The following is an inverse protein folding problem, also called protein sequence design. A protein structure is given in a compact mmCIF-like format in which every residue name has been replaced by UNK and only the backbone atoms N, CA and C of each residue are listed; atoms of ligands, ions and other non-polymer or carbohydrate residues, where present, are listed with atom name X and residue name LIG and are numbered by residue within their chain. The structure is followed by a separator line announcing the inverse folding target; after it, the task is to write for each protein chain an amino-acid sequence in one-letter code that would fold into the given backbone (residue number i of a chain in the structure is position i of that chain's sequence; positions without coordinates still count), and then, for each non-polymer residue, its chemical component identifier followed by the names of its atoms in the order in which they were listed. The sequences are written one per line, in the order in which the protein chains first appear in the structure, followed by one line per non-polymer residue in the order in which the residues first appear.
data_IF_545033552062
#
_entry.id   IF_545033552062
#
_cell.length_a   1.000
_cell.length_b   1.000
_cell.length_c   1.000
_cell.angle_alpha   90.00
_cell.angle_beta   90.00
_cell.angle_gamma   90.00
#
_symmetry.space_group_name_H-M   'P 1'
#
loop_
_entity.id
_entity.type
_entity.pdbx_description
1 polymer ?
#
# COMPACT_ATOMS: atom_id res chain seq x y z
N UNK A 1 -7.89 -11.45 42.28
CA UNK A 1 -7.60 -11.99 41.03
C UNK A 1 -7.81 -11.20 39.63
N UNK A 2 -9.31 -11.26 39.90
CA UNK A 2 -10.10 -10.68 38.63
C UNK A 2 -9.71 -8.84 38.79
N UNK A 3 -9.52 -8.19 39.67
CA UNK A 3 -8.74 -6.76 39.12
C UNK A 3 -7.67 -6.84 38.92
N UNK A 4 -6.31 -7.65 38.42
CA UNK A 4 -5.32 -7.57 37.95
C UNK A 4 -5.28 -7.81 36.62
N UNK A 5 -6.44 -8.87 35.75
CA UNK A 5 -6.97 -9.05 35.07
C UNK A 5 -7.26 -7.78 34.35
N UNK A 6 -7.87 -7.11 34.44
CA UNK A 6 -8.17 -5.78 34.29
C UNK A 6 -6.82 -4.93 33.61
N UNK A 7 -5.84 -5.05 34.43
CA UNK A 7 -4.71 -4.29 34.52
C UNK A 7 -3.58 -5.03 33.13
N UNK A 8 -4.08 -5.95 33.10
CA UNK A 8 -3.56 -6.79 31.90
C UNK A 8 -3.66 -6.01 30.50
N UNK A 9 -5.54 -6.45 30.55
CA UNK A 9 -6.32 -6.16 29.45
C UNK A 9 -6.02 -4.42 29.10
N UNK A 10 -5.74 -3.46 29.82
CA UNK A 10 -5.42 -2.18 29.36
C UNK A 10 -4.12 -1.72 28.61
N UNK A 11 -2.95 -2.32 28.64
CA UNK A 11 -1.85 -2.37 27.81
C UNK A 11 -1.87 -2.62 26.41
N UNK A 12 -2.81 -3.57 26.24
CA UNK A 12 -3.14 -4.63 24.84
C UNK A 12 -3.85 -3.09 23.99
N UNK A 13 -4.39 -2.22 24.22
CA UNK A 13 -5.25 -1.31 23.28
C UNK A 13 -3.29 -0.01 23.16
N UNK A 14 -2.43 0.12 23.61
CA UNK A 14 -1.21 0.90 23.26
C UNK A 14 -0.71 0.66 22.24
N UNK A 15 -0.95 -0.35 21.48
CA UNK A 15 -0.09 -0.58 20.53
C UNK A 15 -0.62 -0.21 19.19
N UNK A 16 -1.21 1.06 19.61
CA UNK A 16 -1.02 1.91 18.38
C UNK A 16 0.68 2.16 17.92
N UNK A 17 0.76 1.79 16.81
CA UNK A 17 1.89 2.10 15.92
C UNK A 17 2.41 3.37 15.70
N UNK A 18 3.33 3.34 16.15
CA UNK A 18 4.60 4.90 16.09
C UNK A 18 4.41 4.85 14.64
N UNK A 19 3.11 5.34 14.40
CA UNK A 19 3.28 5.72 12.83
C UNK A 19 3.86 7.03 12.99
N UNK A 20 5.59 7.35 12.95
CA UNK A 20 5.81 8.43 12.67
C UNK A 20 5.88 9.05 11.50
N UNK A 21 4.66 9.52 10.76
CA UNK A 21 4.47 10.40 9.56
C UNK A 21 4.33 11.98 10.73
N UNK A 22 5.25 11.63 10.95
CA UNK A 22 5.31 13.35 11.36
C UNK A 22 6.77 13.42 10.99
N UNK A 23 6.91 14.06 9.56
CA UNK A 23 7.44 15.53 9.00
C UNK A 23 7.79 16.25 10.20
N UNK A 24 8.72 16.26 10.93
CA UNK A 24 9.03 17.35 11.38
C UNK A 24 9.54 17.70 10.74
N UNK A 25 9.24 19.40 10.46
CA UNK A 25 9.72 20.18 9.59
C UNK A 25 10.47 21.21 10.39
N UNK A 26 11.65 20.64 10.48
CA UNK A 26 13.48 20.87 11.19
C UNK A 26 13.83 22.16 10.03
N UNK A 27 13.55 22.96 10.16
CA UNK A 27 13.89 24.48 9.50
C UNK A 27 13.69 24.78 8.29
N UNK A 28 12.33 25.44 7.70
CA UNK A 28 12.42 27.11 6.97
C UNK A 28 12.52 26.17 5.48
N UNK A 29 12.10 24.96 4.77
CA UNK A 29 11.63 24.76 3.66
C UNK A 29 9.80 24.37 3.77
N UNK A 30 9.25 25.51 3.61
CA UNK A 30 7.92 25.35 3.55
C UNK A 30 7.58 24.15 2.37
N UNK A 31 8.28 23.81 1.66
CA UNK A 31 8.11 22.79 0.45
C UNK A 31 9.30 22.00 0.69
N UNK A 32 8.81 20.61 0.75
CA UNK A 32 9.63 19.40 0.03
C UNK A 32 10.10 19.11 -1.12
N UNK A 33 11.66 19.49 -1.44
CA UNK A 33 12.17 19.31 -2.39
C UNK A 33 11.87 17.55 -3.16
N UNK A 34 11.23 16.51 -2.36
CA UNK A 34 11.01 15.57 -2.85
C UNK A 34 9.13 15.67 -3.69
N UNK A 35 9.43 14.99 -4.49
CA UNK A 35 7.74 14.67 -5.00
C UNK A 35 7.08 13.14 -5.03
N UNK A 36 5.85 12.99 -4.74
CA UNK A 36 5.42 11.37 -4.92
C UNK A 36 5.63 11.65 -6.86
N UNK A 37 5.58 10.30 -7.12
CA UNK A 37 5.35 9.96 -8.08
C UNK A 37 4.24 8.79 -8.11
N UNK A 38 2.91 8.50 -8.25
CA UNK A 38 1.71 7.75 -7.94
C UNK A 38 1.55 6.90 -9.14
N UNK A 39 1.79 5.79 -9.60
CA UNK A 39 0.85 5.00 -10.33
C UNK A 39 0.24 4.06 -10.48
N UNK A 40 -1.31 4.41 -10.89
CA UNK A 40 -2.07 3.25 -10.93
C UNK A 40 -2.08 1.89 -11.92
N UNK A 41 -1.83 1.34 -11.51
CA UNK A 41 -1.92 -0.11 -12.60
C UNK A 41 -3.01 -1.04 -12.10
N UNK A 42 -3.55 -0.95 -13.96
CA UNK A 42 -5.20 -1.41 -13.71
C UNK A 42 -4.79 -3.08 -13.79
N UNK A 43 -5.38 -3.97 -13.65
CA UNK A 43 -5.46 -5.72 -13.47
C UNK A 43 -5.90 -6.08 -14.66
N UNK A 44 -6.28 -5.18 -15.73
CA UNK A 44 -6.60 -5.83 -17.25
C UNK A 44 -4.66 -5.37 -17.99
N UNK A 45 -4.38 -4.55 -18.13
CA UNK A 45 -2.56 -4.15 -18.07
C UNK A 45 -1.79 -5.12 -17.99
N UNK A 46 -1.96 -6.47 -16.41
CA UNK A 46 -1.28 -7.08 -15.68
C UNK A 46 -0.05 -7.62 -16.77
N UNK A 47 -0.71 -8.13 -17.96
CA UNK A 47 0.61 -8.89 -18.61
C UNK A 47 1.51 -8.25 -19.53
N UNK A 48 1.44 -6.85 -18.91
CA UNK A 48 2.64 -6.16 -19.72
C UNK A 48 3.45 -5.32 -18.37
N UNK A 49 3.34 -6.03 -17.39
CA UNK A 49 4.29 -5.64 -16.53
C UNK A 49 5.69 -5.30 -16.39
N UNK A 50 6.48 -6.01 -17.37
CA UNK A 50 7.43 -5.50 -18.16
C UNK A 50 8.08 -4.32 -18.21
N UNK A 51 6.53 -3.97 -18.93
CA UNK A 51 6.78 -2.57 -20.09
C UNK A 51 6.86 -1.64 -19.07
N UNK A 52 6.74 -1.61 -17.60
CA UNK A 52 6.98 -0.70 -16.76
C UNK A 52 8.04 -0.17 -16.32
N UNK A 53 8.56 1.29 -16.20
CA UNK A 53 9.65 1.47 -15.58
C UNK A 53 9.45 2.10 -13.90
N UNK A 54 9.35 1.05 -13.25
CA UNK A 54 9.28 0.82 -11.77
C UNK A 54 10.02 2.22 -11.07
N UNK A 55 11.25 2.12 -11.35
CA UNK A 55 12.19 3.05 -11.10
C UNK A 55 11.98 4.13 -10.84
N UNK A 56 10.74 4.88 -11.60
CA UNK A 56 10.53 6.25 -11.77
C UNK A 56 9.53 6.50 -11.01
N UNK A 57 8.92 5.54 -10.26
CA UNK A 57 7.45 5.57 -9.16
C UNK A 57 7.92 5.34 -7.98
N UNK A 58 7.53 6.45 -6.99
CA UNK A 58 7.61 6.17 -5.74
C UNK A 58 6.23 5.40 -5.22
N UNK A 59 5.36 6.00 -5.46
CA UNK A 59 4.12 4.47 -5.13
C UNK A 59 3.47 4.02 -6.46
N UNK A 60 2.96 2.78 -5.87
CA UNK A 60 2.12 2.04 -6.79
C UNK A 60 0.92 1.63 -6.31
N UNK A 61 -0.32 1.69 -7.43
CA UNK A 61 -1.46 1.63 -6.37
C UNK A 61 -2.22 0.72 -7.55
N UNK A 62 -1.83 -0.88 -6.73
CA UNK A 62 -2.96 -1.58 -7.83
C UNK A 62 -4.22 -1.28 -7.54
N UNK A 63 -4.70 -1.53 -9.09
CA UNK A 63 -6.27 -1.08 -9.10
C UNK A 63 -6.64 -2.11 -10.04
N UNK A 64 -8.18 -2.44 -9.72
CA UNK A 64 -9.21 -1.99 -8.39
C UNK A 64 -9.40 -3.29 -7.78
N UNK A 65 -8.96 -3.41 -6.40
CA UNK A 65 -9.81 -4.88 -5.55
C UNK A 65 -11.06 -4.05 -5.23
N UNK A 66 -12.14 -4.69 -4.95
CA UNK A 66 -13.58 -4.22 -4.93
C UNK A 66 -14.11 -5.64 -3.70
N UNK A 67 -15.12 -4.65 -2.80
CA UNK A 67 -15.75 -5.90 -1.85
C UNK A 67 -16.94 -6.69 -2.80
N UNK A 68 -16.97 -8.11 -2.36
CA UNK A 68 -18.17 -8.71 -2.70
C UNK A 68 -19.22 -8.45 -1.43
N UNK A 69 -20.55 -9.27 -1.70
CA UNK A 69 -21.59 -9.22 -0.89
C UNK A 69 -21.25 -9.83 0.57
N UNK A 70 -20.49 -10.78 0.43
CA UNK A 70 -19.68 -11.61 1.45
C UNK A 70 -18.48 -11.08 2.82
N UNK A 71 -18.22 -9.81 2.40
CA UNK A 71 -17.43 -9.07 2.47
C UNK A 71 -15.47 -8.79 2.08
N UNK A 72 -15.79 -10.40 1.56
CA UNK A 72 -14.27 -10.31 1.21
C UNK A 72 -14.17 -9.08 0.07
N UNK A 73 -12.82 -8.83 -0.14
CA UNK A 73 -12.20 -8.10 -0.86
C UNK A 73 -11.29 -9.21 -2.22
N UNK A 74 -11.91 -8.74 -3.38
CA UNK A 74 -11.08 -9.73 -4.48
C UNK A 74 -10.61 -8.71 -5.58
N UNK A 75 -9.56 -9.20 -6.16
CA UNK A 75 -9.22 -7.95 -7.33
C UNK A 75 -9.96 -8.77 -8.54
N UNK A 76 -10.48 -8.74 -9.48
CA UNK A 76 -10.83 -9.56 -10.62
C UNK A 76 -10.32 -9.75 -11.60
N UNK A 77 -11.03 -11.33 -12.33
CA UNK A 77 -10.14 -12.06 -12.80
C UNK A 77 -8.96 -12.87 -11.92
N UNK A 78 -8.57 -14.07 -12.81
CA UNK A 78 -7.32 -14.65 -12.25
C UNK A 78 -6.09 -13.59 -12.12
N UNK A 79 -5.88 -12.23 -11.96
CA UNK A 79 -5.12 -11.93 -11.70
C UNK A 79 -3.73 -11.94 -10.36
N UNK A 80 -4.73 -12.90 -9.53
CA UNK A 80 -3.90 -13.04 -8.25
C UNK A 80 -2.42 -13.60 -8.66
N UNK A 81 -2.83 -14.43 -10.07
CA UNK A 81 -1.06 -14.79 -10.26
C UNK A 81 0.37 -13.75 -10.83
N UNK A 82 -0.27 -13.01 -11.70
CA UNK A 82 -0.02 -12.14 -12.03
C UNK A 82 1.01 -10.87 -11.48
N UNK A 83 -0.30 -10.91 -10.40
CA UNK A 83 0.10 -9.54 -9.34
C UNK A 83 1.45 -9.72 -9.02
N UNK A 84 1.73 -10.78 -8.23
CA UNK A 84 3.03 -11.79 -7.45
C UNK A 84 4.38 -10.83 -8.61
N UNK A 85 3.63 -11.48 -9.55
CA UNK A 85 4.82 -10.53 -10.99
C UNK A 85 4.75 -9.43 -10.64
N UNK A 86 4.59 -8.39 -10.89
CA UNK A 86 4.31 -7.29 -10.77
C UNK A 86 5.00 -6.79 -9.49
N UNK A 87 4.51 -7.40 -8.38
CA UNK A 87 4.65 -6.64 -7.01
C UNK A 87 6.33 -7.22 -7.08
N UNK A 88 7.29 -8.51 -7.86
CA UNK A 88 8.17 -8.79 -7.59
C UNK A 88 9.14 -7.88 -8.42
N UNK A 89 9.12 -7.68 -9.64
CA UNK A 89 9.49 -6.50 -10.75
C UNK A 89 9.48 -5.21 -10.42
N UNK A 90 8.46 -4.82 -9.68
CA UNK A 90 8.26 -3.16 -9.11
C UNK A 90 9.26 -3.31 -7.62
N UNK A 91 9.61 -4.20 -6.57
CA UNK A 91 10.47 -4.37 -6.19
C UNK A 91 12.14 -4.60 -6.86
N UNK A 92 12.24 -5.03 -7.80
CA UNK A 92 13.73 -5.48 -8.14
C UNK A 92 14.37 -4.23 -8.60
N UNK A 93 13.23 -3.56 -9.03
CA UNK A 93 13.31 -2.29 -9.96
C UNK A 93 13.72 -0.88 -9.08
N UNK A 94 13.10 -1.13 -8.16
CA UNK A 94 12.76 0.07 -7.09
C UNK A 94 12.42 -0.54 -5.57
N UNK A 95 13.68 -0.60 -4.38
CA UNK A 95 13.28 -1.56 -3.30
C UNK A 95 12.66 -0.54 -2.82
N UNK A 96 12.32 0.69 -2.92
CA UNK A 96 11.63 1.52 -1.56
C UNK A 96 10.35 2.19 -2.33
N UNK A 97 9.65 1.39 -3.36
CA UNK A 97 8.86 1.61 -3.91
C UNK A 97 7.20 1.34 -2.73
N UNK A 98 6.57 2.44 -2.40
CA UNK A 98 5.26 1.91 -1.75
C UNK A 98 4.29 1.60 -2.15
N UNK A 99 3.58 0.16 -2.19
CA UNK A 99 3.07 -0.18 -2.67
C UNK A 99 1.54 -0.60 -1.97
N UNK A 100 0.21 -0.28 -2.65
CA UNK A 100 -0.66 -0.05 -1.94
C UNK A 100 -1.91 -1.04 -2.67
N UNK A 101 -3.15 -1.09 -2.66
CA UNK A 101 -4.46 -1.70 -2.88
C UNK A 101 -5.29 -0.64 -3.39
N UNK A 102 -6.02 -0.09 -4.27
CA UNK A 102 -6.51 0.65 -4.52
C UNK A 102 -8.39 0.27 -4.43
N UNK A 103 -8.58 0.42 -3.25
CA UNK A 103 -10.26 0.09 -3.18
C UNK A 103 -11.23 0.17 -3.60
N UNK A 104 -12.59 -0.41 -4.04
CA UNK A 104 -14.01 0.05 -4.14
C UNK A 104 -13.56 0.82 -5.51
N UNK A 105 -12.63 1.17 -6.17
CA UNK A 105 -12.92 1.73 -7.89
C UNK A 105 -13.90 1.52 -8.75
N UNK A 106 -13.40 1.85 -10.04
CA UNK A 106 -14.78 1.49 -11.24
C UNK A 106 -14.47 1.97 -12.42
N UNK A 107 -14.45 1.49 -13.56
CA UNK A 107 -14.84 2.26 -14.79
C UNK A 107 -16.03 2.71 -15.21
#
# INVERSE_FOLDING_TARGET
MKKQLYLILSFLIISCSTVDDIDVIENGELLSNQARVVGYYSTCCFSEYDKIQFCKLTHLNIAFANPQTDGTIVLPGNSGDLLKNVMDTARSQNSNIKIYISLAGGW
#
